data_IF_181882321158
#
_entry.id   IF_181882321158
#
_cell.length_a   1.000
_cell.length_b   1.000
_cell.length_c   1.000
_cell.angle_alpha   90.00
_cell.angle_beta   90.00
_cell.angle_gamma   90.00
#
_symmetry.space_group_name_H-M   'P 1'
#
loop_
_entity.id
_entity.type
_entity.pdbx_description
1 polymer ?
#
# COMPACT_ATOMS: atom_id res chain seq x y z
N UNK A 1 -18.91 8.71 3.39
CA UNK A 1 -18.80 8.14 5.00
C UNK A 1 -17.90 7.34 4.97
N UNK A 2 -17.25 7.42 6.65
CA UNK A 2 -16.36 6.45 6.97
C UNK A 2 -16.65 5.35 7.75
N UNK A 3 -16.91 4.37 7.78
CA UNK A 3 -17.23 3.35 8.29
C UNK A 3 -16.17 2.69 9.67
N UNK A 4 -16.68 2.44 10.98
CA UNK A 4 -15.06 1.36 11.56
C UNK A 4 -15.80 0.28 12.04
N UNK A 5 -14.99 -0.93 11.84
CA UNK A 5 -15.10 -2.36 12.07
C UNK A 5 -14.01 -2.94 12.12
N UNK A 6 -13.82 -4.43 12.06
CA UNK A 6 -12.92 -5.05 12.12
C UNK A 6 -13.70 -6.28 10.70
N UNK A 7 -12.44 -6.63 9.89
CA UNK A 7 -12.61 -7.86 9.35
C UNK A 7 -12.33 -9.30 10.31
N UNK A 8 -13.20 -10.14 10.25
CA UNK A 8 -14.02 -11.61 10.67
C UNK A 8 -13.74 -12.33 9.48
N UNK A 9 -13.26 -13.11 9.95
CA UNK A 9 -13.57 -14.41 9.34
C UNK A 9 -15.06 -15.34 9.89
N UNK A 10 -15.65 -15.58 8.74
CA UNK A 10 -16.77 -16.17 8.53
C UNK A 10 -17.11 -17.38 9.55
N UNK A 11 -17.54 -17.59 9.97
CA UNK A 11 -17.49 -18.55 11.78
C UNK A 11 -16.40 -18.30 12.55
N UNK A 12 -15.57 -17.35 12.33
CA UNK A 12 -13.86 -17.67 12.98
C UNK A 12 -13.14 -19.02 12.00
N UNK A 13 -13.74 -19.53 11.17
CA UNK A 13 -12.82 -20.74 10.60
C UNK A 13 -11.66 -19.96 9.39
N UNK A 14 -10.28 -20.11 9.89
CA UNK A 14 -9.47 -19.37 9.02
C UNK A 14 -9.45 -19.65 7.45
N UNK A 15 -9.38 -19.01 6.70
CA UNK A 15 -9.21 -19.17 5.43
C UNK A 15 -10.70 -19.56 3.82
N UNK A 16 -11.56 -18.92 4.74
CA UNK A 16 -13.04 -18.81 4.35
C UNK A 16 -13.38 -17.69 3.93
N UNK A 17 -14.34 -17.22 4.25
CA UNK A 17 -14.49 -15.72 3.68
C UNK A 17 -14.52 -14.66 4.69
N UNK A 18 -14.11 -13.48 4.13
CA UNK A 18 -13.73 -12.57 5.27
C UNK A 18 -15.00 -11.53 5.23
N UNK A 19 -15.95 -11.18 6.41
CA UNK A 19 -16.86 -9.83 7.02
C UNK A 19 -16.35 -9.23 7.30
N UNK A 20 -17.08 -8.38 6.96
CA UNK A 20 -16.69 -6.57 7.54
C UNK A 20 -17.87 -6.62 8.51
N UNK A 21 -17.26 -6.47 10.06
CA UNK A 21 -18.02 -6.66 11.05
C UNK A 21 -17.91 -5.24 11.48
N UNK A 22 -19.08 -4.05 11.44
CA UNK A 22 -19.21 -2.66 12.00
C UNK A 22 -19.20 -2.42 13.40
N UNK A 23 -17.80 -1.95 14.04
CA UNK A 23 -17.87 -1.34 15.63
C UNK A 23 -17.86 -0.31 15.48
N UNK A 24 -18.55 0.60 16.49
CA UNK A 24 -16.84 1.81 17.08
C UNK A 24 -16.32 1.38 17.52
N UNK A 25 -15.74 0.70 18.12
CA UNK A 25 -14.86 0.41 18.41
C UNK A 25 -13.58 -0.22 17.68
N UNK A 26 -14.05 -0.58 16.60
CA UNK A 26 -13.50 -1.72 15.53
C UNK A 26 -12.11 -0.70 15.27
N UNK A 27 -10.62 -1.31 14.96
CA UNK A 27 -9.64 -1.12 14.33
C UNK A 27 -9.61 -0.39 13.03
N UNK A 28 -10.11 -0.58 11.90
CA UNK A 28 -10.39 -0.45 11.04
C UNK A 28 -10.91 0.82 10.70
N UNK A 29 -10.76 2.05 9.81
CA UNK A 29 -12.09 2.76 9.21
C UNK A 29 -11.76 2.91 7.50
N UNK A 30 -12.89 2.47 7.11
CA UNK A 30 -13.30 2.33 5.84
C UNK A 30 -14.27 3.14 5.18
N UNK A 31 -13.96 4.21 4.00
CA UNK A 31 -14.44 4.87 2.86
C UNK A 31 -15.31 4.11 2.11
N UNK A 32 -14.87 2.92 1.53
CA UNK A 32 -15.21 2.04 0.28
C UNK A 32 -15.21 0.48 0.39
N UNK A 33 -15.90 -0.52 0.00
CA UNK A 33 -15.58 -1.83 0.18
C UNK A 33 -15.88 -2.27 -1.48
N UNK A 34 -15.10 -3.26 -2.07
CA UNK A 34 -15.30 -4.02 -3.18
C UNK A 34 -16.70 -4.42 -3.41
N UNK A 35 -17.15 -4.43 -4.31
CA UNK A 35 -18.35 -5.32 -4.47
C UNK A 35 -18.60 -6.60 -4.27
N UNK A 36 -19.51 -7.39 -4.08
CA UNK A 36 -19.58 -8.82 -3.83
C UNK A 36 -18.70 -9.79 -4.80
N UNK A 37 -18.57 -9.02 -6.45
CA UNK A 37 -18.28 -10.23 -7.46
C UNK A 37 -16.62 -10.24 -7.53
N UNK A 38 -16.08 -9.31 -6.54
CA UNK A 38 -14.47 -8.93 -6.68
C UNK A 38 -13.47 -9.32 -5.62
N UNK A 39 -14.48 -8.85 -4.26
CA UNK A 39 -13.96 -9.00 -2.68
C UNK A 39 -13.90 -10.85 -2.83
N UNK A 40 -13.17 -11.45 -1.66
CA UNK A 40 -12.81 -12.74 -1.09
C UNK A 40 -12.61 -14.01 -2.56
N UNK A 41 -12.00 -12.96 -3.46
CA UNK A 41 -11.33 -14.15 -4.77
C UNK A 41 -10.35 -14.65 -3.69
N UNK A 42 -10.48 -15.89 -3.79
CA UNK A 42 -9.22 -16.65 -3.83
C UNK A 42 -8.44 -17.14 -5.19
N UNK A 43 -7.22 -16.37 -5.53
CA UNK A 43 -6.34 -17.03 -6.66
C UNK A 43 -5.46 -17.70 -6.01
N UNK A 44 -4.96 -18.95 -7.09
CA UNK A 44 -3.90 -19.76 -6.96
C UNK A 44 -2.84 -19.42 -8.61
N UNK A 45 -1.34 -19.02 -8.02
CA UNK A 45 -0.53 -19.15 -8.87
C UNK A 45 0.49 -19.96 -8.45
N UNK A 46 0.98 -21.26 -9.36
CA UNK A 46 2.05 -21.87 -8.90
C UNK A 46 1.98 -22.41 -7.37
N UNK A 47 1.30 -22.89 -7.02
CA UNK A 47 0.30 -23.57 -5.54
C UNK A 47 0.93 -22.33 -4.69
N UNK A 48 0.68 -20.84 -5.07
CA UNK A 48 0.70 -20.20 -4.03
C UNK A 48 -0.74 -19.40 -4.05
N UNK A 49 -1.05 -18.51 -3.23
CA UNK A 49 -2.34 -17.72 -2.75
C UNK A 49 -1.82 -16.31 -3.53
N UNK A 50 -2.11 -15.58 -4.42
CA UNK A 50 -1.98 -14.14 -5.19
C UNK A 50 -3.05 -13.32 -5.01
N UNK A 51 -2.63 -12.05 -4.75
CA UNK A 51 -3.47 -11.00 -4.61
C UNK A 51 -4.49 -10.84 -6.09
N UNK A 52 -5.77 -11.22 -6.24
CA UNK A 52 -6.33 -11.37 -7.45
C UNK A 52 -6.29 -9.73 -8.49
N UNK A 53 -6.45 -8.96 -7.35
CA UNK A 53 -7.17 -7.42 -7.80
C UNK A 53 -5.94 -6.31 -7.92
N UNK A 54 -4.91 -7.00 -7.79
CA UNK A 54 -3.30 -6.32 -8.00
C UNK A 54 -3.47 -4.72 -9.07
N UNK A 55 -4.04 -5.10 -10.05
CA UNK A 55 -4.72 -3.93 -10.78
C UNK A 55 -5.39 -2.79 -10.66
N UNK A 56 -6.41 -3.00 -9.55
CA UNK A 56 -7.65 -2.29 -8.82
C UNK A 56 -6.98 -1.82 -7.89
N UNK A 57 -5.96 -2.16 -7.08
CA UNK A 57 -5.54 -1.40 -6.02
C UNK A 57 -4.38 -2.29 -4.77
N UNK A 58 -3.98 -1.29 -4.50
CA UNK A 58 -2.56 -1.84 -3.40
C UNK A 58 -2.21 -1.43 -2.15
N UNK A 59 -1.66 -2.02 -1.19
CA UNK A 59 -1.62 -2.15 0.66
C UNK A 59 -0.31 -1.29 0.43
N UNK A 60 -0.09 -0.43 1.61
CA UNK A 60 1.35 -0.12 2.11
C UNK A 60 1.09 -0.17 3.80
N UNK A 61 2.28 -1.25 4.66
CA UNK A 61 2.02 -1.48 6.04
C UNK A 61 3.09 -0.87 6.50
N UNK A 62 3.41 -0.44 7.31
CA UNK A 62 4.21 -0.26 8.38
C UNK A 62 3.75 -0.78 9.34
N UNK A 63 5.04 -1.95 9.65
CA UNK A 63 4.30 -3.22 10.61
C UNK A 63 5.10 -2.76 12.22
N UNK A 64 4.99 -3.26 13.55
CA UNK A 64 5.65 -3.78 14.35
C UNK A 64 6.16 -5.14 14.78
N UNK A 65 7.18 -5.74 15.45
CA UNK A 65 7.58 -6.94 15.68
C UNK A 65 7.44 -7.19 17.27
N UNK A 66 7.74 -5.76 17.80
CA UNK A 66 7.62 -6.79 19.40
C UNK A 66 6.28 -6.75 20.22
N UNK A 67 6.45 -7.32 20.63
CA UNK A 67 4.76 -7.25 21.52
C UNK A 67 4.48 -6.28 22.16
N UNK A 68 6.14 -6.11 23.39
CA UNK A 68 5.37 -5.48 24.37
C UNK A 68 6.44 -4.24 24.34
N UNK A 69 6.90 -3.26 25.24
CA UNK A 69 7.37 -2.31 24.82
C UNK A 69 7.31 -1.54 26.29
N UNK A 70 8.71 -1.32 26.82
CA UNK A 70 8.96 -1.42 28.42
C UNK A 70 8.36 0.02 28.95
N UNK A 71 7.61 0.86 28.44
CA UNK A 71 7.24 2.12 28.54
C UNK A 71 5.80 2.25 28.32
N UNK A 72 5.59 1.09 27.27
CA UNK A 72 3.78 1.07 26.37
C UNK A 72 3.88 2.42 25.65
N UNK A 73 4.89 2.79 25.12
CA UNK A 73 4.87 3.53 23.85
C UNK A 73 5.84 3.63 22.60
N UNK A 74 5.37 2.17 22.53
CA UNK A 74 5.76 1.74 21.06
C UNK A 74 5.28 1.83 19.98
N UNK A 75 5.62 1.76 18.42
CA UNK A 75 5.24 1.93 17.23
C UNK A 75 3.78 1.37 17.40
N UNK A 76 3.38 2.11 17.11
CA UNK A 76 1.51 1.47 15.95
C UNK A 76 1.79 0.61 14.95
N UNK A 77 1.41 -0.28 14.20
CA UNK A 77 0.82 -1.22 13.29
C UNK A 77 0.10 0.28 12.75
N UNK A 78 0.55 0.25 11.27
CA UNK A 78 -0.67 1.14 10.61
C UNK A 78 -0.33 0.55 8.98
N UNK A 79 -1.77 0.57 8.28
CA UNK A 79 -2.03 -0.26 7.19
C UNK A 79 -3.26 0.72 5.96
N UNK A 80 -2.55 1.08 5.03
CA UNK A 80 -3.76 1.95 4.34
C UNK A 80 -3.51 0.91 2.78
N UNK A 81 -4.80 0.86 2.34
CA UNK A 81 -4.91 0.84 1.34
C UNK A 81 -5.39 1.37 0.09
N UNK A 82 -5.53 1.22 -0.82
CA UNK A 82 -5.31 2.60 -1.96
C UNK A 82 -5.51 2.25 -3.21
N UNK A 83 -6.98 2.43 -3.74
CA UNK A 83 -7.38 2.16 -5.18
C UNK A 83 -6.74 2.96 -5.83
N UNK A 84 -6.26 2.44 -7.17
CA UNK A 84 -5.26 3.07 -8.50
C UNK A 84 -6.65 3.76 -9.29
N UNK A 85 -5.83 4.31 -10.12
CA UNK A 85 -7.02 4.53 -11.16
C UNK A 85 -7.87 3.78 -11.73
N UNK A 86 -9.21 4.00 -11.88
CA UNK A 86 -10.30 2.87 -12.51
C UNK A 86 -11.49 3.43 -12.92
N UNK A 87 -12.14 3.27 -13.85
CA UNK A 87 -13.44 3.73 -14.28
C UNK A 87 -14.62 3.47 -13.76
N UNK A 88 -14.71 2.35 -12.64
CA UNK A 88 -16.12 2.04 -12.75
C UNK A 88 -16.05 2.55 -10.68
N UNK A 89 -14.67 2.56 -9.87
CA UNK A 89 -14.88 2.30 -8.30
C UNK A 89 -14.16 3.37 -8.35
N UNK A 90 -13.84 4.22 -6.82
CA UNK A 90 -13.42 5.05 -6.68
C UNK A 90 -11.71 5.34 -7.07
N UNK A 91 -11.79 6.21 -7.88
CA UNK A 91 -10.08 6.05 -8.38
C UNK A 91 -9.20 6.78 -7.41
N UNK A 92 -8.03 6.92 -7.30
CA UNK A 92 -6.82 7.18 -7.16
C UNK A 92 -7.13 8.00 -5.86
N UNK A 93 -7.64 7.08 -4.56
CA UNK A 93 -8.08 7.16 -3.35
C UNK A 93 -7.81 6.52 -2.08
N UNK A 94 -7.36 6.88 -0.90
CA UNK A 94 -7.42 5.65 0.26
C UNK A 94 -8.69 5.42 0.45
N UNK A 95 -9.37 3.96 0.73
CA UNK A 95 -10.30 3.24 0.82
C UNK A 95 -10.12 2.41 2.61
N UNK A 96 -9.07 2.25 3.08
CA UNK A 96 -8.96 1.55 4.40
C UNK A 96 -7.57 2.11 5.21
N UNK A 97 -7.65 3.07 6.02
CA UNK A 97 -7.15 2.99 7.12
C UNK A 97 -7.20 2.34 8.48
N UNK A 98 -5.87 2.01 9.15
CA UNK A 98 -5.87 0.98 9.91
C UNK A 98 -4.63 1.96 11.12
N UNK A 99 -4.85 2.01 12.09
CA UNK A 99 -3.71 2.36 13.15
C UNK A 99 -4.01 2.13 14.28
N UNK A 100 -3.87 1.13 14.88
CA UNK A 100 -3.60 0.57 16.04
C UNK A 100 -2.71 -0.58 17.01
N UNK A 101 -2.37 -0.78 17.84
CA UNK A 101 -1.44 -1.60 18.64
C UNK A 101 -2.27 -2.45 19.63
N UNK A 102 -2.38 -3.73 18.65
CA UNK A 102 -3.50 -5.08 19.51
C UNK A 102 -1.69 -5.66 20.67
N UNK A 103 -2.01 -6.11 21.52
CA UNK A 103 -1.14 -6.89 22.91
C UNK A 103 -0.24 -7.59 21.95
N UNK A 104 -0.63 -8.42 21.04
CA UNK A 104 0.22 -9.39 20.55
C UNK A 104 0.18 -8.69 18.54
N UNK A 105 1.69 -9.05 18.04
CA UNK A 105 1.70 -8.47 16.83
C UNK A 105 0.88 -9.11 15.71
N UNK A 106 1.19 -10.12 15.82
CA UNK A 106 0.39 -11.21 15.64
C UNK A 106 -1.12 -11.11 15.02
N UNK A 107 -1.72 -10.62 15.87
CA UNK A 107 -2.93 -9.87 15.49
C UNK A 107 -3.11 -8.49 14.64
N UNK A 108 -1.89 -7.46 14.73
CA UNK A 108 -2.05 -6.88 13.75
C UNK A 108 -2.23 -7.83 12.42
N UNK A 109 -1.12 -8.69 12.38
CA UNK A 109 -0.33 -9.22 11.25
C UNK A 109 -1.85 -10.01 10.61
N UNK A 110 -2.37 -10.52 10.84
CA UNK A 110 -3.92 -11.60 10.74
C UNK A 110 -4.66 -10.30 10.45
N UNK A 111 -5.08 -9.33 10.88
CA UNK A 111 -5.88 -7.90 10.37
C UNK A 111 -5.58 -7.50 9.15
N UNK A 112 -3.93 -7.22 8.65
CA UNK A 112 -3.69 -6.85 7.47
C UNK A 112 -3.83 -7.82 6.72
N UNK A 113 -3.69 -9.32 6.97
CA UNK A 113 -3.67 -10.61 6.02
C UNK A 113 -5.50 -10.44 5.48
N UNK A 114 -6.05 -10.06 6.84
CA UNK A 114 -8.23 -10.36 6.45
C UNK A 114 -8.39 -9.41 5.09
N UNK A 115 -8.27 -8.26 5.73
CA UNK A 115 -8.42 -7.09 4.87
C UNK A 115 -7.42 -7.32 3.11
N UNK A 116 -6.69 -7.52 3.00
CA UNK A 116 -5.92 -7.61 1.91
C UNK A 116 -6.68 -8.72 1.37
N UNK A 117 -6.81 -10.11 1.78
CA UNK A 117 -7.44 -11.00 1.56
C UNK A 117 -8.97 -10.54 1.35
N UNK A 118 -9.65 -9.69 1.96
CA UNK A 118 -10.90 -9.14 1.35
C UNK A 118 -11.46 -8.36 0.27
N UNK A 119 -10.05 -7.50 0.01
CA UNK A 119 -10.17 -6.90 -0.92
C UNK A 119 -9.27 -7.34 -2.50
N UNK A 120 -8.48 -8.40 -2.06
CA UNK A 120 -7.70 -8.93 -3.09
C UNK A 120 -6.66 -8.29 -3.37
N UNK A 121 -6.17 -7.22 -2.72
CA UNK A 121 -4.87 -6.46 -3.15
C UNK A 121 -3.69 -6.85 -2.24
N UNK A 122 -2.52 -6.49 -3.03
CA UNK A 122 -1.34 -6.90 -2.61
C UNK A 122 -0.88 -5.76 -1.72
N UNK A 123 0.05 -5.87 -0.67
CA UNK A 123 1.21 -5.12 -0.02
C UNK A 123 2.31 -5.00 0.00
N UNK A 124 2.61 -3.53 -0.28
CA UNK A 124 4.26 -3.53 0.21
C UNK A 124 4.21 -3.34 1.41
N UNK A 125 5.17 -4.32 2.07
CA UNK A 125 5.86 -3.73 3.57
C UNK A 125 6.91 -3.05 4.09
N UNK A 126 7.27 -2.22 4.80
CA UNK A 126 8.60 -2.53 5.34
C UNK A 126 9.32 -3.30 5.99
N UNK A 127 10.32 -3.56 5.08
CA UNK A 127 11.39 -5.34 5.19
C UNK A 127 12.20 -4.95 6.65
N UNK A 128 12.46 -4.01 7.13
CA UNK A 128 13.33 -3.56 8.75
C UNK A 128 12.56 -4.57 9.35
N UNK A 129 11.68 -4.90 9.46
CA UNK A 129 10.92 -6.09 10.14
C UNK A 129 10.22 -7.14 9.46
N UNK A 130 10.54 -8.32 10.21
CA UNK A 130 10.43 -9.45 9.25
C UNK A 130 8.90 -10.67 9.43
N UNK A 131 8.49 -10.03 10.83
CA UNK A 131 7.63 -10.73 11.39
C UNK A 131 6.37 -10.98 10.28
N UNK A 132 5.97 -10.12 10.32
CA UNK A 132 4.66 -10.20 8.75
C UNK A 132 5.09 -10.77 7.74
N UNK A 133 6.11 -10.62 7.01
CA UNK A 133 6.67 -11.65 6.11
C UNK A 133 6.25 -13.02 6.25
N UNK A 134 7.01 -13.51 7.40
CA UNK A 134 7.01 -14.73 7.98
C UNK A 134 6.06 -15.44 8.48
N UNK A 135 4.94 -13.87 8.93
CA UNK A 135 3.61 -14.65 9.21
C UNK A 135 2.66 -14.79 7.57
N UNK A 136 2.86 -14.00 6.70
CA UNK A 136 1.77 -14.43 5.23
C UNK A 136 2.76 -15.66 5.30
N UNK A 137 3.82 -16.09 5.02
CA UNK A 137 4.47 -16.85 4.27
C UNK A 137 4.05 -18.49 5.11
N UNK A 138 4.02 -18.08 6.61
CA UNK A 138 3.67 -19.53 7.32
C UNK A 138 1.93 -19.73 7.27
N UNK A 139 0.98 -18.87 6.49
CA UNK A 139 -0.54 -18.81 6.39
C UNK A 139 -0.58 -18.92 5.10
N UNK A 140 0.54 -19.22 4.13
CA UNK A 140 0.31 -19.55 2.63
C UNK A 140 0.28 -18.45 2.01
N UNK A 141 0.05 -16.76 2.34
CA UNK A 141 -0.08 -15.72 1.73
C UNK A 141 0.97 -15.21 1.22
N UNK A 142 2.57 -14.96 1.22
CA UNK A 142 3.44 -15.03 0.34
C UNK A 142 3.28 -13.87 -0.95
N UNK A 143 2.22 -14.53 -1.77
CA UNK A 143 2.04 -14.15 -2.79
C UNK A 143 0.77 -12.92 -2.82
N UNK A 144 0.41 -12.19 -1.84
CA UNK A 144 0.27 -10.98 -1.59
C UNK A 144 1.24 -9.76 -1.09
N UNK A 145 2.42 -10.60 -0.56
CA UNK A 145 3.63 -9.56 -0.51
C UNK A 145 4.38 -8.49 -1.53
N UNK A 146 4.04 -7.73 -1.62
CA UNK A 146 4.94 -7.03 -3.15
C UNK A 146 6.56 -7.65 -3.04
N UNK A 147 7.10 -7.66 -4.22
CA UNK A 147 8.39 -7.34 -4.29
C UNK A 147 9.03 -5.48 -4.38
N UNK A 148 10.32 -5.70 -3.94
CA UNK A 148 10.53 -4.28 -4.08
C UNK A 148 10.11 -4.18 -4.88
N UNK A 149 9.85 -2.31 -5.51
CA UNK A 149 9.15 -1.68 -6.69
C UNK A 149 10.21 -1.25 -7.12
N UNK A 150 10.57 -2.01 -8.63
CA UNK A 150 11.82 -1.62 -9.56
C UNK A 150 12.14 -0.39 -9.85
N UNK A 151 11.56 0.82 -9.77
CA UNK A 151 12.11 2.16 -9.73
C UNK A 151 12.63 2.45 -8.23
N UNK A 152 12.72 1.90 -7.38
CA UNK A 152 13.16 1.81 -6.29
C UNK A 152 14.70 1.12 -6.03
N UNK A 153 14.61 0.04 -6.60
CA UNK A 153 15.83 -0.60 -6.70
C UNK A 153 16.98 0.30 -7.13
N UNK A 154 18.39 0.42 -6.54
CA UNK A 154 19.63 0.48 -6.59
C UNK A 154 20.47 -0.12 -7.31
N UNK A 155 20.09 -1.35 -7.20
CA UNK A 155 21.16 -2.53 -7.48
C UNK A 155 20.66 -3.28 -8.53
N UNK A 156 21.16 -3.84 -9.56
CA UNK A 156 20.96 -4.72 -10.75
C UNK A 156 20.78 -6.35 -9.94
N UNK A 157 20.34 -6.33 -8.91
CA UNK A 157 20.45 -7.89 -7.99
C UNK A 157 19.15 -8.50 -8.44
N UNK A 158 19.21 -9.97 -9.19
CA UNK A 158 17.90 -10.97 -9.53
C UNK A 158 17.79 -11.37 -8.64
N UNK A 159 18.06 -10.91 -7.30
CA UNK A 159 17.14 -11.59 -5.88
C UNK A 159 16.14 -10.76 -5.79
N UNK A 160 15.10 -11.26 -5.83
CA UNK A 160 13.42 -10.43 -5.46
C UNK A 160 13.50 -10.80 -4.11
N UNK A 161 13.57 -9.80 -3.34
CA UNK A 161 13.50 -9.43 -2.44
C UNK A 161 11.68 -8.90 -1.51
N UNK A 162 11.39 -9.31 -0.73
CA UNK A 162 9.38 -8.78 -0.71
C UNK A 162 10.00 -7.58 0.45
N UNK A 163 9.06 -6.11 0.06
CA UNK A 163 8.92 -5.01 0.79
C UNK A 163 10.53 -3.88 0.44
N UNK A 164 10.32 -3.27 1.03
CA UNK A 164 11.62 -2.48 1.07
C UNK A 164 11.74 -1.72 2.35
N UNK A 165 13.51 -1.58 2.08
CA UNK A 165 13.97 -0.70 3.69
C UNK A 165 13.56 0.36 3.25
N UNK A 166 12.90 1.22 4.66
CA UNK A 166 12.81 2.40 4.80
C UNK A 166 13.64 3.43 5.06
N UNK A 167 15.18 2.94 5.74
CA UNK A 167 16.14 3.22 6.21
C UNK A 167 17.12 4.24 5.39
N UNK A 168 16.82 4.06 3.79
CA UNK A 168 17.66 4.60 2.82
C UNK A 168 16.97 6.06 2.64
N UNK A 169 17.89 7.06 2.55
CA UNK A 169 17.57 8.66 2.12
C UNK A 169 16.54 8.80 0.83
N UNK A 170 17.34 8.08 -0.03
CA UNK A 170 16.00 7.58 -1.38
C UNK A 170 14.53 7.18 -1.12
N UNK A 171 14.45 6.38 -0.13
CA UNK A 171 13.08 5.59 -0.17
C UNK A 171 12.74 6.62 1.15
N UNK A 172 13.36 7.17 1.82
CA UNK A 172 12.29 8.27 3.04
C UNK A 172 12.12 10.06 1.79
N UNK A 173 12.92 10.25 0.86
CA UNK A 173 12.74 11.34 0.09
C UNK A 173 11.38 10.67 -1.28
N UNK A 174 11.23 9.42 -1.45
CA UNK A 174 10.32 9.34 -2.59
C UNK A 174 9.07 9.02 -1.92
N UNK A 175 8.74 8.50 -0.08
CA UNK A 175 7.47 8.74 0.19
C UNK A 175 7.02 10.14 0.46
N UNK A 176 7.77 10.89 1.01
CA UNK A 176 7.44 12.45 0.89
C UNK A 176 7.04 13.19 0.06
N UNK A 177 8.16 12.63 -1.56
CA UNK A 177 7.47 13.06 -2.50
C UNK A 177 6.38 12.34 -3.26
N UNK A 178 6.29 11.23 -2.58
CA UNK A 178 4.45 10.63 -3.17
C UNK A 178 3.43 11.39 -2.39
N UNK A 179 3.89 11.32 -1.52
CA UNK A 179 2.41 11.57 -0.66
C UNK A 179 2.25 13.29 -1.12
N UNK A 180 3.11 14.09 -1.43
CA UNK A 180 2.64 15.42 -1.76
C UNK A 180 2.04 15.76 -2.96
N UNK A 181 2.96 14.69 -4.13
CA UNK A 181 2.20 14.66 -5.60
C UNK A 181 1.05 13.95 -4.89
N UNK A 182 0.23 13.63 -4.29
CA UNK A 182 -0.58 12.83 -4.66
C UNK A 182 -1.83 13.98 -4.11
N UNK A 183 -1.16 14.69 -2.36
CA UNK A 183 -2.28 15.55 -2.22
C UNK A 183 -2.22 16.71 -3.08
N UNK A 184 -1.26 17.32 -4.27
CA UNK A 184 -0.98 17.99 -5.21
C UNK A 184 -2.15 17.82 -6.61
N UNK A 185 -2.37 16.29 -6.31
CA UNK A 185 -3.32 16.06 -7.83
C UNK A 185 -4.12 15.22 -7.54
N UNK A 186 -4.59 14.46 -6.24
CA UNK A 186 -5.69 13.90 -5.78
C UNK A 186 -6.37 14.60 -4.62
N UNK A 187 -6.29 15.59 -3.72
CA UNK A 187 -6.92 16.41 -2.78
C UNK A 187 -7.34 17.78 -2.53
N UNK A 188 -8.35 17.67 -2.60
CA UNK A 188 -9.10 19.18 -2.31
C UNK A 188 -9.29 19.39 -3.87
N UNK A 189 -9.37 21.17 -4.47
CA UNK A 189 -9.56 21.44 -5.54
C UNK A 189 -8.33 21.43 -6.84
N UNK A 190 -8.44 20.47 -7.13
CA UNK A 190 -7.34 20.80 -8.30
C UNK A 190 -7.54 22.23 -9.38
N UNK A 191 -6.40 22.85 -9.36
CA UNK A 191 -6.49 24.11 -9.86
C UNK A 191 -6.38 24.17 -11.62
N UNK A 192 -5.93 23.32 -12.39
CA UNK A 192 -5.67 23.46 -13.35
C UNK A 192 -7.18 22.55 -13.82
N UNK A 193 -7.98 21.41 -13.62
CA UNK A 193 -8.60 20.59 -13.76
C UNK A 193 -10.29 21.09 -13.10
N UNK A 194 -9.66 21.87 -11.85
CA UNK A 194 -11.44 21.77 -11.00
C UNK A 194 -11.82 20.85 -10.06
N UNK A 195 -11.58 19.42 -10.73
CA UNK A 195 -11.83 18.49 -9.60
C UNK A 195 -11.35 18.02 -8.45
N UNK A 196 -12.59 17.86 -7.54
CA UNK A 196 -12.20 17.73 -6.00
C UNK A 196 -11.61 16.30 -5.80
N UNK A 197 -10.61 15.68 -5.25
CA UNK A 197 -10.79 14.88 -4.47
C UNK A 197 -11.04 15.22 -2.93
N UNK A 198 -11.26 13.40 -2.35
CA UNK A 198 -10.94 13.64 -0.72
C UNK A 198 -10.26 12.86 -0.39
N UNK A 199 -9.80 13.14 0.96
CA UNK A 199 -8.80 12.50 1.71
C UNK A 199 -9.79 12.21 2.68
N UNK A 200 -10.35 10.81 3.02
CA UNK A 200 -11.44 10.73 3.97
C UNK A 200 -11.01 10.63 5.39
N UNK A 201 -9.80 10.00 5.75
CA UNK A 201 -8.92 9.94 6.85
C UNK A 201 -8.34 10.95 7.42
N UNK A 202 -9.03 11.87 8.40
CA UNK A 202 -8.31 12.83 9.19
C UNK A 202 -7.29 12.65 9.81
N UNK A 203 -7.12 11.22 10.26
CA UNK A 203 -5.66 10.93 11.47
C UNK A 203 -4.92 10.89 10.66
N UNK A 204 -4.83 10.22 9.24
CA UNK A 204 -3.86 10.27 8.21
C UNK A 204 -3.16 11.52 7.37
N UNK A 205 -4.18 12.32 8.01
CA UNK A 205 -4.16 14.19 7.39
C UNK A 205 -3.34 14.95 8.37
N UNK A 206 -3.70 14.53 9.77
CA UNK A 206 -2.75 15.06 10.81
C UNK A 206 -1.29 14.52 11.14
N UNK A 207 -1.38 13.38 10.44
CA UNK A 207 -0.40 12.59 10.75
C UNK A 207 0.97 13.48 9.31
N UNK A 208 0.34 13.47 8.06
CA UNK A 208 1.25 14.09 7.40
C UNK A 208 1.47 15.17 7.72
N UNK A 209 0.56 16.54 8.35
CA UNK A 209 0.33 17.96 8.43
C UNK A 209 1.71 18.15 9.45
N UNK A 210 2.05 16.59 10.63
CA UNK A 210 3.21 16.77 11.70
C UNK A 210 4.52 16.24 10.97
N UNK A 211 4.45 15.61 9.81
CA UNK A 211 5.61 14.65 9.33
C UNK A 211 6.89 15.50 9.74
N UNK A 212 7.63 14.69 9.89
CA UNK A 212 9.09 15.63 9.90
C UNK A 212 10.43 14.26 9.14
N UNK A 213 10.78 14.55 8.58
CA UNK A 213 11.61 13.73 8.07
C UNK A 213 12.63 13.28 9.28
N UNK A 214 13.67 14.06 10.31
CA UNK A 214 14.09 13.83 10.96
C UNK A 214 13.05 12.86 12.66
N UNK A 215 12.00 12.92 12.37
CA UNK A 215 11.35 12.12 13.30
C UNK A 215 10.38 11.43 12.69
N UNK A 216 10.88 10.58 11.60
CA UNK A 216 10.08 9.77 10.92
C UNK A 216 9.05 8.67 12.05
N UNK A 217 10.13 7.63 12.59
CA UNK A 217 9.19 7.21 13.26
C UNK A 217 8.38 7.30 14.39
N UNK A 218 7.88 8.45 14.41
CA UNK A 218 6.31 8.81 14.95
C UNK A 218 5.36 8.96 14.37
N UNK A 219 5.41 9.01 12.88
CA UNK A 219 4.44 8.84 11.95
C UNK A 219 4.03 7.68 11.01
N UNK A 220 3.78 6.72 11.96
CA UNK A 220 3.13 5.52 11.22
C UNK A 220 2.11 5.56 10.08
N UNK A 221 1.31 6.41 10.47
CA UNK A 221 -0.23 6.64 9.32
C UNK A 221 1.06 7.00 8.21
N UNK A 222 2.00 8.01 7.79
CA UNK A 222 2.73 8.92 6.59
C UNK A 222 3.18 7.68 6.04
N UNK A 223 4.00 6.59 6.73
CA UNK A 223 4.98 5.68 6.24
C UNK A 223 4.50 4.77 5.73
N UNK A 224 2.93 4.07 6.38
CA UNK A 224 2.07 3.09 6.07
C UNK A 224 1.09 3.97 4.16
N UNK A 225 0.69 4.87 4.52
CA UNK A 225 0.13 5.58 3.19
C UNK A 225 1.28 6.08 2.23
N UNK A 226 2.56 6.72 2.38
CA UNK A 226 3.41 6.32 1.73
C UNK A 226 3.78 5.20 0.60
N UNK A 227 3.91 4.33 1.50
CA UNK A 227 4.25 2.82 0.84
C UNK A 227 3.39 2.20 0.29
N UNK A 228 1.75 2.21 0.28
CA UNK A 228 0.54 2.52 -0.54
C UNK A 228 1.08 2.77 -1.97
N UNK A 229 1.15 4.40 -1.86
CA UNK A 229 1.45 5.20 -2.84
C UNK A 229 2.89 5.08 -4.00
N UNK A 230 3.89 4.32 -2.75
CA UNK A 230 4.94 4.25 -3.76
C UNK A 230 4.85 2.38 -4.57
N UNK A 231 3.28 1.50 -4.02
CA UNK A 231 3.37 0.42 -4.48
C UNK A 231 2.22 0.65 -5.83
N UNK A 232 1.53 1.37 -5.65
CA UNK A 232 0.95 2.08 -6.56
C UNK A 232 1.38 2.73 -7.97
N UNK A 233 2.58 3.07 -7.89
CA UNK A 233 3.86 3.95 -8.79
C UNK A 233 3.91 2.35 -9.96
N UNK A 234 3.39 2.82 -11.40
CA UNK A 234 3.98 2.28 -12.64
C UNK A 234 5.27 2.32 -12.74
N UNK A 235 6.21 1.49 -12.64
CA UNK A 235 7.47 1.97 -13.64
C UNK A 235 7.18 2.12 -14.88
N UNK A 236 8.20 3.21 -14.81
CA UNK A 236 7.97 4.32 -16.03
C UNK A 236 8.42 3.31 -16.94
N UNK A 237 8.22 2.72 -17.76
CA UNK A 237 8.40 2.27 -19.37
C UNK A 237 9.95 2.59 -19.39
N UNK A 238 11.47 1.93 -19.16
CA UNK A 238 12.63 2.40 -19.89
C UNK A 238 12.29 2.71 -21.25
N UNK A 239 12.19 3.77 -21.58
CA UNK A 239 12.42 4.31 -23.18
C UNK A 239 13.22 3.75 -23.83
N UNK A 240 13.82 3.18 -24.33
CA UNK A 240 15.08 2.95 -25.17
C UNK A 240 15.34 3.82 -25.73
N UNK A 241 16.21 4.86 -25.62
CA UNK A 241 16.66 5.73 -26.47
C UNK A 241 15.88 5.18 -27.92
N UNK A 242 15.03 5.73 -28.74
CA UNK A 242 14.47 5.23 -29.98
C UNK A 242 16.07 5.68 -30.53
N UNK A 243 16.73 4.55 -31.27
CA UNK A 243 16.98 4.91 -32.64
C UNK A 243 17.10 5.60 -33.81
N UNK A 244 15.43 6.12 -33.90
CA UNK A 244 14.59 5.77 -34.82
C UNK A 244 14.54 7.42 -34.60
N UNK A 245 15.35 8.75 -34.06
CA UNK A 245 15.35 9.94 -34.31
C UNK A 245 16.74 10.34 -35.09
N UNK A 246 17.57 9.34 -34.68
CA UNK A 246 18.68 10.00 -35.71
C UNK A 246 18.97 9.76 -37.14
N UNK A 247 17.88 8.27 -37.34
CA UNK A 247 18.23 7.87 -38.48
C UNK A 247 17.01 8.46 -39.49
N UNK A 248 16.33 9.44 -39.04
CA UNK A 248 15.38 10.19 -39.62
C UNK A 248 15.70 11.08 -39.63
N UNK A 249 16.36 12.03 -39.37
CA UNK A 249 17.04 13.30 -39.26
C UNK A 249 18.23 13.39 -40.32
N UNK A 250 19.31 11.98 -40.28
CA UNK A 250 19.77 11.98 -41.81
C UNK A 250 19.66 11.90 -42.45
N UNK A 251 18.79 11.13 -42.84
CA UNK A 251 17.68 10.72 -44.25
C UNK A 251 17.29 12.22 -45.09
N UNK A 252 17.00 12.94 -44.34
CA UNK A 252 16.61 14.21 -44.94
C UNK A 252 17.37 15.40 -45.29
N UNK A 253 18.41 15.03 -44.62
CA UNK A 253 19.77 15.83 -45.29
C UNK A 253 20.82 15.69 -46.10
N UNK A 254 20.39 14.20 -46.64
CA UNK A 254 21.77 13.34 -47.82
C UNK A 254 20.45 13.26 -48.82
N UNK A 255 19.22 14.02 -49.18
CA UNK A 255 18.69 13.71 -50.40
C UNK A 255 18.96 15.15 -51.09
N UNK A 256 19.96 15.30 -51.45
CA UNK A 256 20.02 15.92 -52.91
C UNK A 256 21.61 15.58 -53.75
#
# INVERSE_FOLDING_TARGET
PVVRGNFVWKNGEQDTEVLFDPDPKGRFRVSWMPPTEIRNISKQENSKRVAPNAELGVGGVDSYDLDATVDGRGSKGAFHLYNKFHMEYPSNTFVLEYASRPPLARIFYEDVLKAAFFYGYPVLIENNKYGIARYFESRGYDGYLMDRPAHLSTTKSNVKTKGIPSNSQDVIQSHAHAIESYIHNHVGVNRETGDMGIMYFNRTLEDWIGYKIDNRTKFDLTISSGLALLAAQKAKPKTKPSDFSEKVFLRRFNGR
#
